data_IF_247697540556
#
_entry.id   IF_247697540556
#
_cell.length_a   1.000
_cell.length_b   1.000
_cell.length_c   1.000
_cell.angle_alpha   90.00
_cell.angle_beta   90.00
_cell.angle_gamma   90.00
#
_symmetry.space_group_name_H-M   'P 1'
#
loop_
_entity.id
_entity.type
_entity.pdbx_description
1 polymer ?
#
# COMPACT_ATOMS: atom_id res chain seq x y z
N UNK A 1 -17.86 -6.50 3.69
CA UNK A 1 -16.45 -5.93 4.53
C UNK A 1 -15.40 -6.74 4.27
N UNK A 2 -15.48 -8.09 4.78
CA UNK A 2 -14.43 -8.89 5.08
C UNK A 2 -13.07 -8.81 4.01
N UNK A 3 -13.94 -8.86 2.41
CA UNK A 3 -12.24 -8.84 1.45
C UNK A 3 -11.73 -7.72 1.63
N UNK A 4 -12.14 -6.43 1.98
CA UNK A 4 -11.52 -5.20 2.07
C UNK A 4 -10.51 -4.84 3.11
N UNK A 5 -11.32 -5.58 3.95
CA UNK A 5 -10.65 -5.64 5.69
C UNK A 5 -9.40 -6.94 5.14
N UNK A 6 -9.48 -7.95 4.71
CA UNK A 6 -8.46 -8.72 4.66
C UNK A 6 -7.10 -8.34 3.77
N UNK A 7 -7.92 -7.84 2.83
CA UNK A 7 -6.75 -6.94 1.55
C UNK A 7 -5.56 -6.33 2.23
N UNK A 8 -6.57 -5.28 3.19
CA UNK A 8 -5.82 -4.26 3.31
C UNK A 8 -4.84 -4.23 5.09
N UNK A 9 -5.04 -5.66 5.24
CA UNK A 9 -4.58 -6.07 6.51
C UNK A 9 -3.23 -6.92 5.56
N UNK A 10 -3.32 -7.84 4.77
CA UNK A 10 -2.43 -8.48 3.82
C UNK A 10 -1.32 -7.19 3.67
N UNK A 11 -1.77 -6.47 2.93
CA UNK A 11 -1.00 -5.40 2.82
C UNK A 11 -0.35 -4.73 3.87
N UNK A 12 -0.78 -4.29 4.89
CA UNK A 12 0.11 -3.63 6.00
C UNK A 12 0.77 -4.57 6.35
N UNK A 13 0.65 -6.00 6.23
CA UNK A 13 2.12 -6.94 6.53
C UNK A 13 2.94 -7.21 5.28
N UNK A 14 3.13 -5.96 4.44
CA UNK A 14 4.07 -5.92 3.75
C UNK A 14 4.05 -6.99 2.46
N UNK A 15 3.17 -8.01 2.05
CA UNK A 15 2.78 -8.66 0.84
C UNK A 15 1.31 -7.80 -0.15
N UNK A 16 2.20 -8.00 -1.25
CA UNK A 16 1.42 -7.80 -2.38
C UNK A 16 0.48 -9.09 -2.83
N UNK A 17 -0.98 -8.39 -2.96
CA UNK A 17 -1.75 -9.56 -3.29
C UNK A 17 -1.94 -9.57 -4.88
N UNK A 18 -1.90 -10.11 -5.87
CA UNK A 18 -1.83 -10.37 -7.40
C UNK A 18 -2.74 -11.28 -8.05
N UNK A 19 -4.23 -10.96 -8.35
CA UNK A 19 -5.06 -11.71 -8.67
C UNK A 19 -5.69 -11.53 -10.14
N UNK A 20 -5.98 -12.38 -11.00
CA UNK A 20 -6.82 -12.43 -12.15
C UNK A 20 -7.82 -11.67 -12.43
N UNK A 21 -7.45 -10.95 -13.59
CA UNK A 21 -8.92 -10.15 -13.80
C UNK A 21 -10.34 -10.57 -13.67
N UNK A 22 -10.13 -11.76 -14.46
CA UNK A 22 -11.00 -12.78 -14.75
C UNK A 22 -11.50 -13.06 -16.20
N UNK A 23 -12.22 -14.44 -16.37
CA UNK A 23 -12.14 -14.72 -17.91
C UNK A 23 -13.58 -14.86 -18.74
N UNK A 24 -14.22 -13.73 -18.64
CA UNK A 24 -15.71 -13.12 -18.74
C UNK A 24 -15.58 -12.25 -19.91
N UNK A 25 -14.92 -12.80 -21.12
CA UNK A 25 -14.98 -12.01 -22.63
C UNK A 25 -15.26 -10.15 -22.24
N UNK A 26 -14.22 -9.63 -21.85
CA UNK A 26 -14.51 -8.32 -22.06
C UNK A 26 -15.67 -7.69 -20.96
N UNK A 27 -16.49 -8.32 -20.30
CA UNK A 27 -16.79 -7.90 -19.47
C UNK A 27 -16.19 -7.41 -18.05
N UNK A 28 -16.90 -6.98 -17.23
CA UNK A 28 -16.61 -6.78 -15.54
C UNK A 28 -15.35 -7.32 -15.12
N UNK A 29 -14.22 -6.95 -14.29
CA UNK A 29 -13.27 -7.43 -13.26
C UNK A 29 -14.61 -8.04 -12.00
N UNK A 30 -14.09 -8.56 -11.73
CA UNK A 30 -15.21 -9.44 -10.55
C UNK A 30 -14.43 -9.79 -9.38
N UNK A 31 -14.93 -9.82 -8.36
CA UNK A 31 -13.87 -10.21 -6.80
C UNK A 31 -13.04 -11.18 -6.68
N UNK A 32 -12.02 -10.99 -6.40
CA UNK A 32 -11.41 -9.54 -5.48
C UNK A 32 -10.46 -8.43 -6.30
N UNK A 33 -10.54 -8.82 -7.56
CA UNK A 33 -9.94 -7.99 -8.69
C UNK A 33 -10.68 -6.27 -8.85
N UNK A 34 -11.80 -6.14 -8.50
CA UNK A 34 -12.16 -5.02 -8.14
C UNK A 34 -11.72 -4.34 -6.67
N UNK A 35 -11.39 -5.11 -5.97
CA UNK A 35 -11.00 -4.81 -4.14
C UNK A 35 -9.44 -3.44 -4.63
N UNK A 36 -9.66 -2.32 -4.26
CA UNK A 36 -8.56 -1.81 -3.53
C UNK A 36 -7.76 -2.46 -3.32
N UNK A 37 -6.20 -2.12 -3.37
CA UNK A 37 -4.89 -2.19 -2.90
C UNK A 37 -3.97 -3.70 -3.87
N UNK A 38 -4.96 -4.63 -4.87
CA UNK A 38 -4.85 -5.77 -4.92
C UNK A 38 -4.35 -5.78 -6.81
N UNK A 39 -3.28 -6.11 -6.74
CA UNK A 39 -2.60 -6.13 -9.00
C UNK A 39 -3.11 -7.14 -9.40
N UNK A 40 -4.22 -6.18 -10.06
CA UNK A 40 -5.48 -7.32 -10.94
C UNK A 40 -4.32 -7.50 -12.52
N UNK A 41 -4.83 -8.40 -12.87
CA UNK A 41 -4.09 -8.55 -14.56
C UNK A 41 -4.52 -9.31 -15.10
N UNK A 42 -4.77 -8.89 -16.13
CA UNK A 42 -5.75 -8.85 -17.39
C UNK A 42 -4.67 -9.84 -18.51
N UNK A 43 -5.25 -10.35 -19.14
CA UNK A 43 -4.61 -11.27 -20.40
C UNK A 43 -4.74 -11.00 -21.85
N UNK A 44 -3.18 -11.22 -22.11
CA UNK A 44 -2.78 -10.77 -23.74
C UNK A 44 -2.77 -11.93 -24.77
N UNK A 45 -3.31 -12.05 -26.19
CA UNK A 45 -2.79 -12.49 -26.69
C UNK A 45 -0.87 -12.28 -27.26
N UNK A 46 -0.13 -13.41 -27.96
CA UNK A 46 0.71 -13.16 -28.22
C UNK A 46 1.31 -12.32 -29.32
N UNK A 47 0.56 -11.81 -29.54
CA UNK A 47 0.13 -10.32 -30.56
C UNK A 47 0.27 -9.00 -30.12
N UNK A 48 -0.53 -8.93 -28.28
CA UNK A 48 -0.12 -8.25 -27.78
C UNK A 48 -1.74 -7.46 -27.69
N UNK A 49 -2.61 -7.86 -28.32
CA UNK A 49 -3.93 -7.31 -28.11
C UNK A 49 -4.85 -8.21 -26.89
N UNK A 50 -5.86 -7.90 -26.49
CA UNK A 50 -6.31 -8.63 -25.40
C UNK A 50 -6.99 -10.10 -26.09
N UNK A 51 -6.91 -10.77 -25.09
CA UNK A 51 -7.51 -12.35 -25.58
C UNK A 51 -8.99 -12.18 -25.27
N UNK A 52 -9.61 -12.88 -26.11
CA UNK A 52 -11.32 -12.85 -26.19
C UNK A 52 -11.62 -13.24 -24.69
N UNK A 53 -11.13 -14.31 -24.02
CA UNK A 53 -11.92 -14.53 -22.56
C UNK A 53 -11.24 -13.40 -21.45
N UNK A 54 -10.31 -12.60 -21.52
CA UNK A 54 -10.16 -11.47 -20.31
C UNK A 54 -11.16 -10.70 -20.21
N UNK A 55 -11.66 -10.40 -18.84
CA UNK A 55 -12.22 -9.36 -18.11
C UNK A 55 -10.98 -8.08 -18.09
N UNK A 56 -11.73 -6.83 -18.75
CA UNK A 56 -11.27 -5.73 -18.51
C UNK A 56 -12.05 -4.45 -17.49
N UNK A 57 -11.25 -3.40 -17.54
CA UNK A 57 -12.23 -2.70 -16.10
C UNK A 57 -11.25 -0.91 -15.92
N UNK A 58 -11.42 -0.37 -14.81
CA UNK A 58 -10.53 0.47 -14.20
C UNK A 58 -10.18 -0.13 -13.78
N UNK A 59 -9.96 -1.28 -13.03
CA UNK A 59 -9.77 -1.93 -11.52
C UNK A 59 -8.68 -2.60 -12.29
N UNK A 60 -8.39 -2.84 -13.41
CA UNK A 60 -6.89 -3.69 -14.56
C UNK A 60 -5.58 -2.70 -14.22
N UNK A 61 -4.61 -3.34 -13.30
CA UNK A 61 -3.66 -2.57 -12.79
C UNK A 61 -2.68 -3.02 -13.47
N UNK A 62 -2.12 -4.03 -14.48
CA UNK A 62 -1.30 -4.12 -15.75
C UNK A 62 -1.74 -5.41 -16.53
N UNK A 63 -1.30 -5.81 -17.33
CA UNK A 63 -1.59 -7.01 -18.47
C UNK A 63 -0.27 -7.83 -18.57
N UNK A 64 -0.89 -8.95 -18.84
CA UNK A 64 0.53 -9.81 -19.28
C UNK A 64 0.02 -11.13 -20.08
N UNK A 65 1.24 -11.77 -20.63
CA UNK A 65 0.79 -12.78 -21.79
C UNK A 65 -0.26 -13.44 -20.88
N UNK A 66 -1.59 -14.36 -21.33
CA UNK A 66 -2.27 -15.28 -20.43
C UNK A 66 -2.29 -16.58 -21.90
N UNK A 67 -2.15 -16.66 -23.18
CA UNK A 67 -1.88 -17.27 -23.99
C UNK A 67 -3.58 -17.33 -24.40
N UNK A 68 -3.51 -17.50 -25.70
CA UNK A 68 -4.39 -17.98 -26.47
C UNK A 68 -4.73 -18.84 -27.57
N UNK A 69 -5.42 -19.56 -28.37
CA UNK A 69 -5.84 -20.32 -29.22
C UNK A 69 -6.62 -19.88 -30.69
N UNK A 70 -5.42 -19.56 -31.75
CA UNK A 70 -6.34 -18.73 -32.76
C UNK A 70 -7.18 -19.58 -33.73
N UNK A 71 -6.76 -20.95 -33.51
CA UNK A 71 -7.57 -21.79 -34.21
C UNK A 71 -8.68 -22.21 -33.27
N UNK A 72 -9.92 -21.63 -33.96
CA UNK A 72 -11.38 -22.16 -32.87
C UNK A 72 -12.15 -23.34 -33.13
N UNK A 73 -11.79 -23.99 -34.74
CA UNK A 73 -12.58 -24.71 -34.91
C UNK A 73 -12.23 -26.31 -34.14
N UNK A 74 -13.15 -27.17 -34.14
CA UNK A 74 -13.24 -28.39 -33.43
C UNK A 74 -12.17 -29.36 -34.21
N UNK A 75 -11.36 -30.12 -32.94
CA UNK A 75 -9.95 -30.50 -33.17
C UNK A 75 -8.88 -30.08 -34.66
N UNK A 76 -9.07 -28.31 -34.18
CA UNK A 76 -7.66 -27.91 -34.65
C UNK A 76 -6.53 -27.45 -33.85
N UNK A 77 -5.17 -27.36 -34.03
CA UNK A 77 -4.44 -27.14 -32.61
C UNK A 77 -4.39 -25.67 -32.53
N UNK A 78 -4.11 -25.92 -30.96
CA UNK A 78 -4.50 -24.40 -30.18
C UNK A 78 -2.71 -24.00 -30.82
N UNK A 79 -2.87 -22.60 -31.17
CA UNK A 79 -1.46 -22.02 -31.21
C UNK A 79 -1.31 -20.79 -30.35
N UNK A 80 -0.35 -20.61 -29.88
CA UNK A 80 0.29 -20.04 -28.58
C UNK A 80 -0.59 -20.32 -26.98
N UNK A 81 -0.93 -21.27 -26.98
CA UNK A 81 -1.20 -21.21 -25.37
C UNK A 81 -0.05 -21.21 -24.48
N UNK A 82 -0.60 -21.19 -23.09
CA UNK A 82 0.88 -21.17 -22.28
C UNK A 82 1.16 -22.78 -22.05
N UNK A 83 2.47 -22.88 -22.07
CA UNK A 83 2.85 -24.16 -22.40
C UNK A 83 3.37 -24.22 -20.41
N UNK A 84 2.62 -25.19 -20.08
CA UNK A 84 3.03 -25.29 -18.55
C UNK A 84 3.11 -27.22 -18.37
N UNK A 85 4.28 -27.34 -16.93
CA UNK A 85 3.79 -29.12 -16.70
C UNK A 85 2.40 -29.21 -16.36
N UNK A 86 1.42 -30.09 -16.31
CA UNK A 86 0.35 -31.02 -15.95
C UNK A 86 0.54 -32.06 -15.42
N UNK A 87 -0.38 -32.24 -13.83
CA UNK A 87 -0.52 -33.79 -13.01
C UNK A 87 -1.32 -33.69 -12.94
N UNK A 88 -1.93 -35.33 -13.18
CA UNK A 88 -3.82 -35.33 -12.94
C UNK A 88 -3.57 -36.08 -11.55
N UNK A 89 -2.30 -36.08 -10.62
CA UNK A 89 -2.97 -36.21 -9.08
C UNK A 89 -3.83 -34.87 -8.30
N UNK A 90 -4.47 -36.33 -7.72
CA UNK A 90 -5.46 -35.16 -6.74
C UNK A 90 -5.61 -34.53 -5.57
N UNK A 91 -4.27 -35.30 -4.97
CA UNK A 91 -3.40 -35.10 -3.81
C UNK A 91 -2.09 -35.22 -3.18
N UNK A 92 -1.54 -36.20 -4.09
CA UNK A 92 -0.18 -35.89 -4.66
C UNK A 92 0.52 -36.20 -6.07
N UNK A 93 1.50 -35.81 -6.32
CA UNK A 93 1.79 -36.12 -8.26
C UNK A 93 1.69 -37.79 -8.37
N UNK A 94 1.26 -38.07 -9.69
CA UNK A 94 1.50 -39.01 -10.52
C UNK A 94 2.55 -38.96 -10.59
N UNK A 95 3.27 -40.09 -10.02
CA UNK A 95 4.86 -40.59 -11.10
C UNK A 95 4.71 -41.26 -12.41
N UNK A 96 5.85 -40.59 -13.20
CA UNK A 96 5.80 -40.48 -14.96
C UNK A 96 4.02 -40.60 -15.72
N UNK A 97 3.51 -39.62 -14.67
CA UNK A 97 1.77 -39.06 -15.60
C UNK A 97 2.20 -39.35 -16.78
N UNK A 98 1.43 -39.47 -18.06
CA UNK A 98 1.00 -39.31 -19.25
C UNK A 98 0.84 -37.92 -19.40
N UNK A 99 0.52 -37.16 -18.24
CA UNK A 99 0.10 -36.14 -18.33
C UNK A 99 1.00 -34.66 -18.13
N UNK A 100 2.16 -35.04 -17.78
CA UNK A 100 3.39 -34.36 -17.71
C UNK A 100 4.19 -33.71 -18.82
N UNK A 101 3.44 -34.28 -19.92
CA UNK A 101 3.56 -32.99 -21.02
C UNK A 101 2.96 -32.55 -21.86
N UNK A 102 3.12 -31.03 -22.24
CA UNK A 102 2.29 -29.94 -22.61
C UNK A 102 1.36 -30.04 -23.35
N UNK A 103 0.46 -31.47 -23.68
CA UNK A 103 -0.32 -32.15 -24.62
C UNK A 103 -1.48 -30.61 -24.19
N UNK A 104 -1.49 -30.46 -22.94
CA UNK A 104 -3.04 -29.93 -22.79
C UNK A 104 -2.54 -27.83 -23.08
N UNK A 105 -3.56 -27.55 -23.85
CA UNK A 105 -3.43 -26.41 -24.46
C UNK A 105 -3.88 -25.57 -22.78
N UNK A 106 -3.11 -24.08 -22.56
CA UNK A 106 -3.55 -24.01 -20.87
C UNK A 106 -3.56 -21.91 -21.38
N UNK A 107 -4.77 -21.60 -21.16
CA UNK A 107 -5.14 -20.49 -21.37
C UNK A 107 -5.91 -19.82 -20.27
N UNK A 108 -5.53 -18.54 -20.14
CA UNK A 108 -6.58 -17.58 -18.84
C UNK A 108 -5.87 -16.83 -17.74
N UNK A 109 -6.59 -15.32 -17.40
CA UNK A 109 -5.88 -14.99 -17.18
C UNK A 109 -5.09 -15.10 -15.40
N UNK A 110 -5.68 -16.89 -14.78
CA UNK A 110 -5.01 -16.94 -14.63
C UNK A 110 -3.53 -17.49 -14.74
N UNK A 111 -2.75 -17.73 -15.86
CA UNK A 111 -1.20 -17.66 -16.34
C UNK A 111 -1.09 -16.05 -16.16
N UNK A 112 -1.49 -15.18 -16.48
CA UNK A 112 -1.38 -13.93 -16.46
C UNK A 112 -0.53 -13.67 -14.88
N UNK A 113 -1.39 -13.91 -14.02
CA UNK A 113 -1.52 -13.06 -12.65
C UNK A 113 -0.27 -13.75 -12.28
N UNK A 114 0.10 -15.31 -12.36
CA UNK A 114 1.84 -15.37 -11.42
C UNK A 114 2.86 -15.27 -12.38
N UNK A 115 2.54 -14.52 -13.43
CA UNK A 115 4.08 -13.65 -13.86
C UNK A 115 4.00 -12.57 -13.37
N UNK A 116 2.98 -11.76 -13.37
CA UNK A 116 3.34 -11.08 -12.65
C UNK A 116 3.18 -11.03 -11.66
N UNK A 117 3.31 -12.41 -11.10
CA UNK A 117 3.17 -13.00 -9.38
C UNK A 117 5.14 -12.69 -8.90
N UNK A 118 5.33 -13.49 -10.05
CA UNK A 118 7.00 -13.98 -10.25
C UNK A 118 7.98 -12.09 -10.31
N UNK A 119 7.30 -11.72 -10.88
CA UNK A 119 7.97 -10.14 -10.99
C UNK A 119 7.74 -9.46 -9.94
N UNK A 120 6.70 -9.29 -9.27
CA UNK A 120 6.66 -8.81 -8.17
C UNK A 120 7.89 -9.73 -6.89
N UNK A 121 7.85 -10.24 -6.94
CA UNK A 121 8.71 -11.41 -6.08
C UNK A 121 10.11 -11.30 -6.77
N UNK A 122 10.49 -10.63 -7.59
CA UNK A 122 12.00 -10.56 -8.19
C UNK A 122 12.05 -9.11 -7.86
N UNK A 123 11.18 -8.09 -7.79
CA UNK A 123 11.21 -7.23 -7.25
C UNK A 123 11.66 -6.86 -5.29
N UNK A 124 10.91 -7.50 -4.90
CA UNK A 124 11.11 -8.15 -3.61
C UNK A 124 12.25 -8.63 -3.30
N UNK A 125 12.88 -9.12 -3.79
CA UNK A 125 14.40 -9.81 -3.57
C UNK A 125 15.36 -8.77 -3.78
N UNK A 126 15.01 -7.93 -4.52
CA UNK A 126 16.05 -6.62 -4.87
C UNK A 126 15.98 -5.35 -3.68
N UNK A 127 14.48 -5.25 -3.15
CA UNK A 127 14.55 -4.20 -2.45
C UNK A 127 13.49 -4.91 -1.59
N UNK A 128 13.67 -5.39 -0.35
CA UNK A 128 13.21 -6.17 0.68
C UNK A 128 12.08 -5.04 1.25
N UNK A 129 12.32 -3.93 1.69
CA UNK A 129 11.10 -3.08 1.76
C UNK A 129 10.07 -2.59 1.18
N UNK A 130 10.07 -3.75 -0.25
CA UNK A 130 8.76 -2.91 -1.12
C UNK A 130 7.49 -3.36 -0.62
N UNK A 131 6.73 -1.79 -0.62
CA UNK A 131 5.58 -2.06 -0.31
C UNK A 131 5.03 -2.59 -1.30
N UNK A 132 3.28 -3.00 -1.33
CA UNK A 132 1.99 -3.47 -2.09
C UNK A 132 2.19 -2.01 -2.90
N UNK A 133 1.91 -1.25 -2.54
CA UNK A 133 1.28 0.60 -3.21
C UNK A 133 2.76 0.87 -4.08
N UNK A 134 3.80 0.44 -3.68
CA UNK A 134 4.97 0.61 -4.50
C UNK A 134 5.15 -0.32 -5.25
N UNK A 135 4.69 -1.37 -5.50
CA UNK A 135 4.91 -2.77 -6.60
C UNK A 135 3.93 -2.23 -7.59
N UNK A 136 2.87 -2.05 -7.04
CA UNK A 136 1.46 -1.08 -8.27
C UNK A 136 2.09 0.06 -8.85
N UNK A 137 2.37 0.79 -8.49
CA UNK A 137 2.97 1.78 -9.07
C UNK A 137 4.16 1.66 -9.90
N UNK A 138 5.43 0.88 -9.27
CA UNK A 138 6.31 0.48 -10.71
C UNK A 138 5.82 -0.13 -11.57
N UNK A 139 5.43 -1.08 -11.46
CA UNK A 139 4.60 -1.68 -12.67
C UNK A 139 3.83 -1.29 -13.58
N UNK A 140 3.44 0.01 -12.70
CA UNK A 140 2.26 0.61 -14.24
C UNK A 140 3.39 1.64 -14.47
N UNK A 141 4.39 2.81 -13.95
CA UNK A 141 5.19 3.43 -14.48
C UNK A 141 6.17 2.74 -15.46
N UNK A 142 6.54 1.48 -15.45
CA UNK A 142 7.05 0.44 -16.37
C UNK A 142 6.69 -0.21 -17.39
N UNK A 143 5.42 -0.27 -17.27
CA UNK A 143 4.94 -0.91 -18.31
C UNK A 143 5.01 -0.28 -19.67
N UNK A 144 5.19 -1.75 -20.46
CA UNK A 144 5.31 -1.35 -22.00
C UNK A 144 3.75 -0.87 -22.53
N UNK A 145 3.73 0.05 -23.27
CA UNK A 145 2.50 0.66 -24.16
C UNK A 145 2.12 -0.27 -24.87
N UNK A 146 0.49 -0.68 -24.80
CA UNK A 146 -0.19 -1.58 -25.49
C UNK A 146 0.35 -1.34 -27.08
N UNK A 147 0.16 -2.20 -27.76
CA UNK A 147 -0.14 -2.09 -29.37
C UNK A 147 -1.28 -1.53 -29.93
N UNK A 148 -1.02 -0.90 -31.00
CA UNK A 148 -2.58 -0.19 -31.58
C UNK A 148 -2.94 -1.26 -32.84
N UNK A 149 -1.88 -1.75 -33.62
CA UNK A 149 -1.81 -1.97 -34.70
C UNK A 149 -1.30 -3.78 -34.66
N UNK A 150 -1.71 -4.92 -35.58
CA UNK A 150 -1.11 -5.99 -35.66
C UNK A 150 -1.55 -6.97 -34.96
N UNK A 151 -2.80 -6.59 -34.60
CA UNK A 151 -3.82 -8.34 -34.08
C UNK A 151 -4.99 -8.53 -34.66
N UNK A 152 -5.25 -8.23 -36.36
CA UNK A 152 -6.18 -8.66 -37.03
C UNK A 152 -5.57 -9.38 -37.95
N UNK A 153 -6.29 -10.25 -38.18
CA UNK A 153 -5.77 -11.74 -38.96
C UNK A 153 -7.24 -10.93 -40.87
N UNK A 154 -6.76 -11.79 -41.57
CA UNK A 154 -7.73 -11.49 -42.83
C UNK A 154 -8.97 -12.11 -42.82
N UNK A 155 -9.06 -12.80 -42.12
CA UNK A 155 -9.93 -13.77 -41.82
C UNK A 155 -11.14 -12.40 -41.41
N UNK A 156 -10.80 -12.19 -40.01
CA UNK A 156 -11.15 -11.97 -38.22
C UNK A 156 -11.35 -10.07 -38.53
N UNK A 157 -10.79 -9.50 -39.63
CA UNK A 157 -10.52 -8.31 -39.50
C UNK A 157 -9.57 -7.39 -38.74
N UNK A 158 -9.41 -6.16 -38.68
CA UNK A 158 -8.72 -5.71 -37.31
C UNK A 158 -9.33 -4.97 -36.08
N UNK A 159 -8.90 -5.77 -35.21
CA UNK A 159 -9.74 -5.31 -33.71
C UNK A 159 -9.93 -4.18 -33.57
N UNK A 160 -11.28 -4.03 -32.70
CA UNK A 160 -11.33 -2.38 -32.45
C UNK A 160 -10.21 -2.09 -31.28
N UNK A 161 -10.07 -0.81 -30.74
CA UNK A 161 -10.21 -0.62 -29.38
C UNK A 161 -11.06 -1.15 -28.08
N UNK A 162 -10.45 -1.92 -27.34
CA UNK A 162 -11.31 -1.97 -26.39
C UNK A 162 -12.09 -0.93 -25.85
N UNK A 163 -13.41 -0.60 -24.91
CA UNK A 163 -14.14 0.32 -24.51
C UNK A 163 -14.75 -0.11 -23.24
N UNK A 164 -14.85 0.84 -22.45
CA UNK A 164 -15.31 0.30 -20.73
C UNK A 164 -16.29 -0.67 -20.54
N UNK A 165 -16.38 -1.67 -19.86
CA UNK A 165 -17.02 -2.70 -20.29
C UNK A 165 -18.72 -2.28 -19.79
N UNK A 166 -19.39 -3.38 -20.56
CA UNK A 166 -20.73 -3.11 -20.27
C UNK A 166 -21.80 -4.30 -20.04
N UNK A 167 -22.43 -4.83 -20.44
CA UNK A 167 -23.35 -6.40 -20.43
C UNK A 167 -22.91 -7.19 -21.75
N UNK A 168 -22.25 -6.17 -22.67
CA UNK A 168 -21.75 -6.96 -24.20
C UNK A 168 -20.47 -7.37 -23.86
N UNK A 169 -20.30 -8.74 -24.10
CA UNK A 169 -19.16 -9.54 -24.49
C UNK A 169 -18.48 -8.31 -25.46
N UNK A 170 -16.76 -8.54 -25.35
CA UNK A 170 -15.80 -7.80 -25.87
C UNK A 170 -14.67 -8.64 -25.84
N UNK A 171 -14.59 -9.41 -27.18
CA UNK A 171 -13.49 -10.55 -27.71
C UNK A 171 -11.95 -9.96 -27.77
N UNK A 172 -11.88 -9.92 -29.13
CA UNK A 172 -10.10 -9.50 -29.64
C UNK A 172 -10.18 -7.98 -29.52
N UNK A 173 -9.97 -7.00 -28.77
CA UNK A 173 -9.42 -5.48 -28.82
C UNK A 173 -8.11 -5.11 -28.77
N UNK A 174 -7.78 -3.91 -29.13
CA UNK A 174 -6.53 -3.10 -28.64
C UNK A 174 -6.81 -2.83 -27.24
N UNK A 175 -6.05 -3.02 -26.52
CA UNK A 175 -5.93 -2.68 -24.78
C UNK A 175 -6.03 -1.03 -24.82
N UNK A 176 -6.69 -0.43 -24.30
CA UNK A 176 -6.30 0.59 -24.09
C UNK A 176 -5.57 0.60 -22.07
N UNK A 177 -5.33 2.28 -21.57
CA UNK A 177 -4.58 2.53 -20.28
C UNK A 177 -5.87 2.61 -19.44
N UNK A 178 -7.62 2.65 -20.01
CA UNK A 178 -8.76 3.05 -19.04
C UNK A 178 -9.38 1.38 -19.38
N UNK A 179 -8.85 0.38 -19.48
CA UNK A 179 -9.42 -0.38 -20.23
C UNK A 179 -8.16 -2.02 -19.54
N UNK A 180 -7.23 -2.05 -20.12
CA UNK A 180 -6.35 -2.92 -19.66
C UNK A 180 -5.44 -3.04 -18.35
N UNK A 181 -5.32 -1.93 -17.98
CA UNK A 181 -4.31 -1.34 -17.00
C UNK A 181 -3.34 -0.80 -17.81
N UNK A 182 -1.53 -0.78 -16.92
CA UNK A 182 -0.95 0.79 -17.57
C UNK A 182 -0.42 0.16 -19.11
N UNK A 183 -0.38 -1.09 -19.33
CA UNK A 183 0.16 -1.63 -20.37
C UNK A 183 0.59 -2.99 -20.11
N UNK A 184 1.32 -3.68 -21.14
CA UNK A 184 1.90 -4.91 -20.82
C UNK A 184 3.03 -5.00 -19.81
N UNK A 185 3.17 -5.93 -18.86
CA UNK A 185 3.98 -5.73 -17.84
C UNK A 185 5.51 -6.35 -18.53
N UNK A 186 6.75 -5.51 -17.87
CA UNK A 186 7.74 -5.42 -18.27
C UNK A 186 8.97 -5.86 -16.80
N UNK A 187 9.40 -6.70 -17.02
CA UNK A 187 9.87 -7.60 -15.96
C UNK A 187 11.45 -6.90 -15.31
N UNK A 188 11.90 -6.52 -16.74
CA UNK A 188 13.67 -6.06 -16.54
C UNK A 188 13.28 -4.33 -15.74
N UNK A 189 12.46 -3.79 -16.37
CA UNK A 189 12.44 -2.13 -16.14
C UNK A 189 11.55 -2.25 -14.76
N UNK A 190 10.85 -3.21 -14.49
CA UNK A 190 10.49 -3.09 -13.03
C UNK A 190 11.60 -3.22 -11.78
N UNK A 191 12.09 -4.70 -12.09
CA UNK A 191 13.30 -5.24 -11.20
C UNK A 191 14.41 -4.34 -11.07
N UNK A 192 14.37 -3.17 -12.54
CA UNK A 192 15.72 -2.18 -12.35
C UNK A 192 15.15 -0.92 -11.49
N UNK A 193 14.09 -0.92 -11.87
CA UNK A 193 13.23 0.26 -10.87
C UNK A 193 13.32 -0.01 -9.41
N UNK A 194 12.41 -0.79 -9.02
CA UNK A 194 13.10 -1.77 -7.51
C UNK A 194 14.20 -1.66 -7.11
N UNK A 195 15.43 -2.33 -7.96
CA UNK A 195 16.88 -1.75 -7.36
C UNK A 195 17.09 -0.67 -7.21
N UNK A 196 16.49 0.32 -7.87
CA UNK A 196 17.15 1.83 -7.82
C UNK A 196 16.63 2.60 -6.47
N UNK A 197 15.34 1.97 -6.43
CA UNK A 197 14.76 2.36 -4.90
C UNK A 197 15.01 2.09 -3.77
N UNK A 198 15.79 0.83 -3.70
CA UNK A 198 16.57 -0.39 -2.29
C UNK A 198 17.20 1.14 -1.40
N UNK A 199 16.89 1.10 -0.21
CA UNK A 199 17.25 2.16 0.75
C UNK A 199 16.67 3.62 0.92
N UNK A 200 15.28 4.23 -0.01
CA UNK A 200 14.70 5.22 -0.35
C UNK A 200 13.73 5.05 0.83
N UNK A 201 13.55 5.84 1.58
CA UNK A 201 12.52 6.32 2.91
C UNK A 201 12.18 7.79 2.87
N UNK A 202 10.98 7.70 3.42
CA UNK A 202 10.77 9.14 3.71
C UNK A 202 10.92 9.17 5.07
N UNK A 203 11.72 10.14 5.70
CA UNK A 203 11.64 10.40 6.92
C UNK A 203 10.90 11.29 7.79
N UNK A 204 9.91 11.18 8.24
CA UNK A 204 9.01 12.37 9.08
C UNK A 204 9.24 13.25 10.15
N UNK A 205 10.36 14.41 10.78
CA UNK A 205 10.62 14.87 11.87
C UNK A 205 9.43 16.10 12.46
N UNK A 206 9.51 16.11 13.54
CA UNK A 206 8.80 16.69 13.78
C UNK A 206 9.38 18.26 15.26
N UNK A 207 8.90 19.31 14.78
CA UNK A 207 9.31 20.53 16.01
C UNK A 207 7.95 20.67 16.59
N UNK A 208 8.49 21.16 17.79
CA UNK A 208 9.86 20.74 19.00
C UNK A 208 9.18 19.16 19.05
N UNK A 209 10.68 18.39 19.06
CA UNK A 209 10.41 16.94 19.45
C UNK A 209 9.28 16.63 20.63
N UNK A 210 9.14 17.19 21.46
CA UNK A 210 7.92 16.98 22.61
C UNK A 210 6.60 17.96 22.03
N UNK A 211 5.90 17.66 21.65
CA UNK A 211 4.51 18.10 21.52
C UNK A 211 3.59 18.79 22.63
N UNK A 212 3.12 19.74 22.96
CA UNK A 212 2.49 20.18 23.91
C UNK A 212 0.92 20.76 23.04
N UNK A 213 -0.11 20.78 23.95
CA UNK A 213 -1.40 20.88 23.69
C UNK A 213 -0.89 22.52 23.42
N UNK A 214 -2.05 22.70 22.77
CA UNK A 214 -2.11 24.72 22.29
C UNK A 214 -0.67 24.45 21.73
N UNK A 215 0.27 24.27 21.68
CA UNK A 215 1.44 24.78 21.22
C UNK A 215 1.72 24.51 19.51
N UNK A 216 2.25 25.11 18.48
CA UNK A 216 2.28 25.07 16.75
C UNK A 216 3.59 23.75 17.02
N UNK A 217 2.85 22.77 16.20
CA UNK A 217 3.75 21.78 15.51
C UNK A 217 4.04 21.44 14.16
N UNK A 218 5.45 21.75 13.86
CA UNK A 218 6.00 21.45 12.87
C UNK A 218 6.54 20.44 12.50
N UNK A 219 6.06 19.63 11.50
CA UNK A 219 6.03 18.56 10.82
C UNK A 219 7.07 18.74 9.09
N UNK A 220 7.94 18.23 9.11
CA UNK A 220 9.15 18.22 8.07
C UNK A 220 9.47 16.70 7.46
N UNK A 221 8.59 16.28 6.07
CA UNK A 221 8.88 15.31 5.37
C UNK A 221 10.47 15.12 4.38
N UNK A 222 11.18 14.33 4.43
CA UNK A 222 12.38 14.30 3.89
C UNK A 222 12.53 13.15 3.73
N UNK A 223 12.62 12.86 1.71
CA UNK A 223 13.34 11.43 1.30
C UNK A 223 14.47 11.54 1.62
N UNK A 224 15.13 10.29 2.14
CA UNK A 224 16.43 9.89 2.03
C UNK A 224 17.07 8.92 1.35
N UNK A 225 17.62 8.56 0.31
CA UNK A 225 18.54 7.77 0.02
C UNK A 225 17.77 7.66 -1.97
N UNK A 226 17.11 8.34 -2.56
CA UNK A 226 17.03 8.92 -3.71
C UNK A 226 17.70 8.54 -4.59
N UNK A 227 18.11 7.66 -5.46
CA UNK A 227 18.98 7.59 -6.48
C UNK A 227 19.29 8.55 -6.96
N UNK A 228 20.22 8.52 -7.78
CA UNK A 228 20.97 9.69 -8.57
C UNK A 228 20.14 9.73 -9.69
N UNK A 229 19.24 11.03 -9.95
CA UNK A 229 19.03 11.40 -11.23
C UNK A 229 17.00 11.47 -10.68
N UNK A 230 16.88 11.06 -9.27
CA UNK A 230 15.78 11.58 -8.81
C UNK A 230 15.65 12.95 -8.20
N UNK A 231 14.98 13.91 -8.26
CA UNK A 231 14.18 14.99 -7.23
C UNK A 231 13.09 14.69 -6.96
N UNK A 232 13.13 15.48 -5.55
CA UNK A 232 11.31 15.98 -5.46
C UNK A 232 10.37 16.73 -6.12
N UNK A 233 9.52 16.41 -6.39
CA UNK A 233 8.68 17.36 -7.66
C UNK A 233 7.60 17.90 -6.10
N UNK A 234 6.72 16.98 -5.92
CA UNK A 234 6.37 17.35 -4.96
C UNK A 234 5.84 16.85 -3.08
N UNK A 235 5.32 17.63 -2.60
CA UNK A 235 4.98 16.89 -1.29
C UNK A 235 3.34 17.18 -0.91
N UNK A 236 3.26 16.18 -0.42
CA UNK A 236 1.12 16.19 -0.29
C UNK A 236 1.31 15.69 1.54
N UNK A 237 1.01 16.36 2.37
CA UNK A 237 0.53 15.49 3.88
C UNK A 237 -1.26 15.53 3.50
N UNK A 238 -1.51 14.02 4.30
CA UNK A 238 -2.80 13.86 5.02
C UNK A 238 -3.08 13.48 6.32
N UNK A 239 -4.08 14.49 6.89
CA UNK A 239 -4.20 13.83 8.51
C UNK A 239 -5.22 12.34 8.45
N UNK A 240 -4.18 11.37 8.44
CA UNK A 240 -5.11 10.39 8.56
C UNK A 240 -6.26 9.86 9.63
N UNK A 241 -5.75 10.26 10.91
CA UNK A 241 -6.85 10.40 11.93
C UNK A 241 -6.71 11.84 12.99
N UNK A 242 -7.62 12.76 12.75
CA UNK A 242 -6.70 13.62 13.94
C UNK A 242 -7.33 13.58 15.23
N UNK A 243 -7.59 12.33 15.96
CA UNK A 243 -7.58 12.24 17.35
C UNK A 243 -8.50 12.57 18.37
N UNK A 244 -9.69 13.82 17.51
CA UNK A 244 -10.10 15.02 17.67
C UNK A 244 -9.45 15.58 18.65
N UNK A 245 -7.70 15.57 18.41
CA UNK A 245 -7.04 17.01 18.30
C UNK A 245 -6.71 18.03 17.78
N UNK A 246 -6.62 17.78 16.62
CA UNK A 246 -5.95 18.02 14.98
C UNK A 246 -7.54 17.77 14.37
N UNK A 247 -7.83 18.74 13.22
CA UNK A 247 -8.72 18.77 12.49
C UNK A 247 -8.74 18.89 10.75
N UNK A 248 -7.31 19.63 11.14
CA UNK A 248 -6.97 20.40 9.77
C UNK A 248 -5.47 20.67 9.84
N UNK A 249 -4.35 20.87 8.58
CA UNK A 249 -3.25 21.21 8.85
C UNK A 249 -3.42 22.91 9.01
N UNK A 250 -2.98 23.44 9.56
CA UNK A 250 -2.30 25.13 9.82
C UNK A 250 -1.99 25.69 8.46
N UNK A 251 -1.23 25.06 8.09
CA UNK A 251 -0.12 25.53 6.64
C UNK A 251 0.30 24.49 6.06
N UNK A 252 1.02 24.70 4.98
CA UNK A 252 2.12 23.87 4.42
C UNK A 252 1.33 22.99 3.95
N UNK A 253 0.06 22.16 4.15
CA UNK A 253 -0.47 21.00 3.72
C UNK A 253 0.33 19.83 2.13
N UNK A 254 0.91 20.85 1.35
CA UNK A 254 1.23 20.71 -0.31
C UNK A 254 3.14 21.42 -0.04
N UNK A 255 3.46 21.31 1.04
CA UNK A 255 4.87 21.76 0.88
C UNK A 255 5.87 20.46 1.73
N UNK A 256 6.98 20.62 1.77
CA UNK A 256 7.87 19.15 2.19
C UNK A 256 7.53 19.60 3.90
N UNK A 257 7.04 20.93 4.63
CA UNK A 257 6.59 21.62 5.58
C UNK A 257 5.18 21.65 5.85
N UNK A 258 5.14 20.99 7.10
CA UNK A 258 2.99 21.77 7.22
C UNK A 258 3.59 21.84 8.87
N UNK A 259 2.74 22.82 9.14
CA UNK A 259 1.96 22.85 10.96
C UNK A 259 0.91 22.91 11.10
N UNK A 260 0.70 22.57 12.50
CA UNK A 260 -0.62 21.95 13.04
C UNK A 260 -0.42 22.42 14.10
N UNK A 261 -2.26 22.77 14.54
CA UNK A 261 -2.19 23.40 16.16
C UNK A 261 -3.22 22.34 17.19
N UNK A 262 -2.33 21.12 17.49
CA UNK A 262 -3.07 20.05 18.38
C UNK A 262 -3.95 20.59 19.83
N UNK A 263 -5.28 20.68 19.73
CA UNK A 263 -6.11 21.26 21.10
C UNK A 263 -6.08 20.68 22.41
N UNK A 264 -6.54 19.38 22.34
CA UNK A 264 -5.84 19.04 24.02
C UNK A 264 -4.19 17.70 23.67
N UNK A 265 -4.17 16.95 24.92
CA UNK A 265 -3.27 15.96 25.02
C UNK A 265 -3.89 14.48 24.00
N UNK A 266 -3.04 14.06 23.61
CA UNK A 266 -3.49 12.66 22.94
C UNK A 266 -2.75 11.96 22.07
N UNK A 267 -2.91 11.66 20.72
CA UNK A 267 -2.47 11.00 19.59
C UNK A 267 -3.09 11.34 18.18
N UNK A 268 -2.32 11.88 17.33
CA UNK A 268 -2.75 11.98 16.16
C UNK A 268 -2.34 11.35 14.71
N UNK A 269 -2.76 10.84 13.67
CA UNK A 269 -1.48 10.04 12.83
C UNK A 269 -1.83 11.12 11.28
N UNK A 270 -0.41 11.47 10.95
CA UNK A 270 -0.85 12.05 9.70
C UNK A 270 0.25 10.78 8.40
N UNK A 271 0.11 11.38 7.66
CA UNK A 271 1.06 10.35 6.16
C UNK A 271 1.36 11.39 5.32
N UNK A 272 2.50 11.60 4.97
CA UNK A 272 3.52 12.41 3.85
C UNK A 272 3.60 11.54 2.67
N UNK A 273 3.20 11.99 1.53
CA UNK A 273 3.33 11.20 0.36
C UNK A 273 4.20 12.31 -0.92
N UNK A 274 5.40 11.91 -0.80
CA UNK A 274 6.80 12.87 -1.67
C UNK A 274 6.92 11.64 -2.94
N UNK A 275 6.34 12.58 -3.75
CA UNK A 275 6.32 12.35 -5.02
C UNK A 275 7.93 12.93 -6.43
N UNK A 276 8.35 12.25 -6.80
CA UNK A 276 9.19 12.24 -7.31
C UNK A 276 9.73 13.15 -8.62
N UNK A 277 10.26 13.19 -9.52
CA UNK A 277 10.37 13.94 -10.90
C UNK A 277 10.64 12.90 -12.03
N UNK A 278 9.72 11.37 -11.72
CA UNK A 278 9.37 10.15 -12.23
C UNK A 278 8.04 10.31 -12.23
N UNK A 279 7.67 10.94 -11.16
CA UNK A 279 5.82 10.39 -11.07
C UNK A 279 5.97 9.31 -9.62
N UNK A 280 6.65 9.08 -9.09
CA UNK A 280 6.82 7.59 -7.90
C UNK A 280 6.88 8.55 -6.81
N UNK A 281 5.54 7.89 -5.94
CA UNK A 281 5.29 8.89 -4.96
C UNK A 281 5.89 7.13 -3.41
N UNK A 282 6.34 7.94 -3.06
CA UNK A 282 6.92 7.40 -1.47
C UNK A 282 5.82 7.90 -0.11
N UNK A 283 5.72 7.02 0.11
CA UNK A 283 4.30 7.04 1.81
C UNK A 283 5.25 6.66 2.70
N UNK A 284 4.89 7.59 3.83
CA UNK A 284 5.41 7.72 5.13
C UNK A 284 4.20 7.91 6.02
N UNK A 285 4.21 6.92 6.30
CA UNK A 285 2.80 7.55 7.81
C UNK A 285 2.99 7.39 9.30
N UNK A 286 2.78 8.48 10.37
CA UNK A 286 3.47 8.30 12.00
C UNK A 286 2.10 8.57 12.53
N UNK A 287 2.47 8.17 13.89
CA UNK A 287 1.42 8.81 14.86
C UNK A 287 2.34 9.30 15.72
N UNK A 288 1.94 11.09 15.88
CA UNK A 288 2.53 12.26 16.99
C UNK A 288 1.59 12.26 18.43
N UNK A 289 2.39 12.03 19.55
CA UNK A 289 1.90 12.24 20.65
C UNK A 289 1.76 13.84 21.42
N UNK A 290 1.05 13.93 21.67
CA UNK A 290 0.85 15.15 21.87
C UNK A 290 0.71 15.34 23.86
N UNK A 291 1.49 16.10 24.67
CA UNK A 291 0.99 16.30 26.64
C UNK A 291 0.71 17.05 26.43
N UNK A 292 -0.41 17.31 27.42
CA UNK A 292 -0.92 18.14 28.23
C UNK A 292 -0.57 19.69 28.19
N UNK A 293 -0.66 20.90 27.94
CA UNK A 293 -0.16 22.01 28.17
C UNK A 293 0.36 21.69 29.91
N UNK A 294 1.06 22.83 30.24
CA UNK A 294 2.42 22.58 31.24
C UNK A 294 1.30 23.67 31.81
N UNK A 295 0.66 22.94 33.16
CA UNK A 295 -0.37 24.05 34.17
C UNK A 295 0.90 24.87 34.45
N UNK A 296 1.02 26.12 34.35
CA UNK A 296 1.60 27.44 35.41
C UNK A 296 0.85 27.10 36.72
N UNK A 297 1.68 26.71 37.51
CA UNK A 297 0.95 26.93 39.29
C UNK A 297 0.89 28.77 39.09
N UNK A 298 -0.39 29.08 39.68
CA UNK A 298 -0.64 29.92 40.19
C UNK A 298 -0.19 30.72 41.12
N UNK A 299 0.88 31.44 41.11
CA UNK A 299 1.35 31.95 42.59
C UNK A 299 0.18 32.38 43.43
N UNK A 300 0.01 31.49 44.66
CA UNK A 300 -0.82 31.37 45.27
C UNK A 300 -0.61 32.92 45.94
N UNK A 301 -1.82 34.20 45.75
CA UNK A 301 -1.85 35.26 46.31
C UNK A 301 -1.73 34.89 47.75
N UNK A 302 -0.10 34.93 48.23
CA UNK A 302 -0.49 35.20 49.78
C UNK A 302 -0.41 36.59 49.94
N UNK A 303 -2.12 37.13 50.40
CA UNK A 303 -2.10 38.43 50.88
C UNK A 303 -1.61 38.37 52.39
N UNK A 304 -0.68 39.23 52.82
CA UNK A 304 -0.40 39.45 53.49
C UNK A 304 -0.88 39.33 55.23
N UNK A 305 -1.20 37.95 55.73
CA UNK A 305 -1.93 38.17 57.26
C UNK A 305 -0.72 37.70 58.19
N UNK A 306 0.26 38.79 58.54
CA UNK A 306 1.11 38.16 59.53
C UNK A 306 0.91 36.87 60.78
N UNK A 307 1.57 36.81 61.06
CA UNK A 307 1.54 35.59 62.78
C UNK A 307 1.73 34.04 62.68
N UNK A 308 2.60 34.27 63.11
CA UNK A 308 2.44 32.73 64.00
C UNK A 308 3.64 31.82 63.27
N UNK A 309 5.01 31.69 64.08
CA UNK A 309 6.10 30.67 64.49
C UNK A 309 5.53 29.38 64.67
N UNK A 310 5.69 28.20 64.41
CA UNK A 310 5.42 27.22 65.17
C UNK A 310 5.43 25.56 64.37
N UNK A 311 7.03 25.40 64.49
CA UNK A 311 7.35 24.45 64.09
C UNK A 311 8.00 23.19 65.64
N UNK A 312 7.61 23.70 66.58
CA UNK A 312 7.43 23.63 68.02
C UNK A 312 6.42 23.83 68.79
N UNK A 313 5.05 23.56 68.37
CA UNK A 313 4.03 23.43 69.77
C UNK A 313 4.42 22.55 70.84
N UNK A 314 4.32 22.57 71.95
CA UNK A 314 3.83 21.83 73.04
C UNK A 314 3.20 20.26 72.95
N UNK A 315 2.04 20.69 72.16
CA UNK A 315 0.97 19.57 71.11
C UNK A 315 1.71 18.72 70.44
N UNK A 316 2.35 19.54 69.88
CA UNK A 316 3.59 18.99 68.22
C UNK A 316 4.43 17.34 69.43
N UNK A 317 5.27 18.07 69.68
CA UNK A 317 6.23 17.27 70.87
C UNK A 317 5.79 16.27 71.81
N UNK A 318 4.19 16.46 72.71
CA UNK A 318 3.88 15.57 73.28
C UNK A 318 2.90 14.31 72.49
N UNK A 319 2.71 14.64 70.94
CA UNK A 319 2.17 14.00 70.15
C UNK A 319 3.15 13.00 69.78
N UNK A 320 4.63 13.34 69.23
CA UNK A 320 5.60 12.54 69.10
C UNK A 320 6.25 11.87 70.22
N UNK A 321 6.16 11.89 71.56
CA UNK A 321 6.28 11.32 72.31
C UNK A 321 5.12 10.23 72.99
N UNK A 322 4.11 10.19 72.73
CA UNK A 322 2.51 9.45 72.74
C UNK A 322 3.14 8.26 71.77
N UNK A 323 3.27 8.49 70.48
CA UNK A 323 3.96 7.65 69.33
C UNK A 323 4.92 6.96 69.77
N UNK A 324 5.78 7.50 70.22
CA UNK A 324 6.91 6.58 70.49
C UNK A 324 7.00 5.44 71.63
N UNK A 325 6.28 6.29 72.86
CA UNK A 325 5.72 4.42 73.77
C UNK A 325 4.54 3.74 73.65
N UNK A 326 3.65 3.73 72.29
CA UNK A 326 2.67 3.09 71.73
C UNK A 326 3.62 2.02 70.65
N UNK A 327 4.68 2.61 69.99
CA UNK A 327 5.85 1.77 69.45
C UNK A 327 6.31 0.98 70.13
N UNK A 328 7.10 1.73 71.50
CA UNK A 328 7.69 0.67 72.59
C UNK A 328 7.00 -0.67 72.99
N UNK A 329 5.55 -0.21 73.09
CA UNK A 329 4.87 -1.35 74.12
C UNK A 329 4.57 -2.62 72.84
N UNK A 330 4.37 -2.49 71.61
CA UNK A 330 4.12 -3.59 70.40
C UNK A 330 5.71 -4.64 70.42
N UNK A 331 6.71 -4.02 70.71
CA UNK A 331 7.96 -4.77 70.60
C UNK A 331 8.33 -5.72 71.71
N UNK A 332 7.37 -6.02 73.05
CA UNK A 332 7.58 -6.70 74.05
C UNK A 332 6.23 -7.69 74.06
N UNK A 333 5.61 -8.23 73.39
CA UNK A 333 4.44 -9.15 73.24
C UNK A 333 5.06 -10.58 72.53
#
# INVERSE_FOLDING_TARGET
MLYRDTINQVNAAGATIVVAAGNSAGLVVGLPGNCPGVVTVAALRHVGTKVGFSSIGPEVTISAPGGNCINTGNSQPCLYPMVSTTNSGTTVPVAADAANTGSRASVGTSFSAPIVSGIVGLMASVRPTLTSAEAIQILKLTARPFVTTGGGSVADGNPLACTAPTATEQLECYCTTSTCGAGMVNAAAAVAAAAALNGTTVVIAQSPSAATAGQTLTLTATPTGLATGRTVASTAWTLVSGGGIVNNFASGANTATATLLPTAAGSFTVRADVTDNQGLVYTQTTSITVAAAPVTPTPTSTGGGGGGGGAASLGWLASLLLAALVLRRSARG
#
